data_IF_833152240982
#
_entry.id   IF_833152240982
#
_cell.length_a   1.000
_cell.length_b   1.000
_cell.length_c   1.000
_cell.angle_alpha   90.00
_cell.angle_beta   90.00
_cell.angle_gamma   90.00
#
_symmetry.space_group_name_H-M   'P 1'
#
loop_
_entity.id
_entity.type
_entity.pdbx_description
1 polymer ?
#
# COMPACT_ATOMS: atom_id res chain seq x y z
N UNK A 1 -16.54 9.76 50.76
CA UNK A 1 -17.68 9.39 49.61
C UNK A 1 -16.95 9.85 47.52
N UNK A 2 -15.60 9.38 47.34
CA UNK A 2 -15.58 10.14 46.16
C UNK A 2 -14.48 9.26 45.95
N UNK A 3 -14.63 8.33 45.29
CA UNK A 3 -13.59 6.92 44.96
C UNK A 3 -14.12 6.85 43.75
N UNK A 4 -12.72 6.71 42.73
CA UNK A 4 -13.19 6.32 41.15
C UNK A 4 -13.67 6.91 40.26
N UNK A 5 -12.65 7.64 39.38
CA UNK A 5 -12.29 7.08 37.82
C UNK A 5 -10.93 7.50 37.37
N UNK A 6 -10.14 6.56 38.05
CA UNK A 6 -8.79 6.07 37.38
C UNK A 6 -9.15 5.18 36.48
N UNK A 7 -9.34 5.54 35.05
CA UNK A 7 -9.57 4.17 34.00
C UNK A 7 -8.48 4.25 33.53
N UNK A 8 -7.64 3.00 33.79
CA UNK A 8 -6.63 2.97 33.26
C UNK A 8 -7.10 2.16 31.62
N UNK A 9 -6.60 2.71 30.83
CA UNK A 9 -6.54 1.55 30.02
C UNK A 9 -6.69 0.31 30.05
N UNK A 10 -7.44 -0.43 29.83
CA UNK A 10 -6.96 -2.10 30.43
C UNK A 10 -6.07 -2.32 28.87
N UNK A 11 -5.17 -2.81 29.19
CA UNK A 11 -3.90 -3.68 28.88
C UNK A 11 -5.00 -5.12 28.05
N UNK A 12 -5.13 -5.29 26.37
CA UNK A 12 -6.17 -6.24 25.78
C UNK A 12 -4.54 -7.46 25.95
N UNK A 13 -5.29 -8.33 26.95
CA UNK A 13 -4.49 -8.90 27.19
C UNK A 13 -3.98 -10.19 25.89
N UNK A 14 -2.78 -9.57 25.78
CA UNK A 14 -2.41 -10.45 24.18
C UNK A 14 -2.78 -12.05 24.83
N UNK A 15 -2.98 -12.75 24.02
CA UNK A 15 -3.41 -14.40 24.44
C UNK A 15 -2.28 -14.89 24.94
N UNK A 16 -2.17 -15.52 25.26
CA UNK A 16 -1.02 -16.60 26.07
C UNK A 16 -0.16 -17.81 24.96
N UNK A 17 0.86 -17.37 24.63
CA UNK A 17 1.83 -17.86 23.52
C UNK A 17 1.91 -19.86 24.34
N UNK A 18 1.30 -20.22 23.44
CA UNK A 18 1.70 -21.84 23.45
C UNK A 18 2.89 -22.43 23.80
N UNK A 19 4.11 -21.62 23.48
CA UNK A 19 5.27 -21.75 24.18
C UNK A 19 5.87 -19.99 24.05
N UNK A 20 5.98 -19.91 25.76
CA UNK A 20 6.15 -18.30 26.11
C UNK A 20 7.61 -17.96 26.11
N UNK A 21 8.60 -19.31 25.36
CA UNK A 21 9.96 -19.22 24.91
C UNK A 21 10.09 -18.02 23.97
N UNK A 22 9.37 -18.50 22.76
CA UNK A 22 9.23 -17.40 21.64
C UNK A 22 8.34 -16.18 21.48
N UNK A 23 7.80 -15.35 22.87
CA UNK A 23 7.79 -14.16 22.81
C UNK A 23 8.94 -12.70 22.92
N UNK A 24 9.92 -12.97 22.47
CA UNK A 24 10.96 -12.39 22.61
C UNK A 24 11.22 -12.23 21.18
N UNK A 25 10.98 -13.41 20.71
CA UNK A 25 11.10 -13.30 19.04
C UNK A 25 10.05 -12.75 18.13
N UNK A 26 9.03 -13.08 18.66
CA UNK A 26 8.03 -12.63 18.43
C UNK A 26 7.87 -10.79 18.34
N UNK A 27 8.44 -10.40 19.48
CA UNK A 27 8.62 -8.74 19.74
C UNK A 27 9.47 -8.26 18.45
N UNK A 28 10.58 -9.33 18.00
CA UNK A 28 11.30 -8.47 17.27
C UNK A 28 10.94 -8.90 15.58
N UNK A 29 10.39 -10.04 15.56
CA UNK A 29 9.73 -10.17 13.84
C UNK A 29 9.11 -9.79 13.62
N UNK A 30 8.07 -9.36 14.46
CA UNK A 30 6.69 -8.49 13.91
C UNK A 30 6.91 -7.20 13.39
N UNK A 31 7.69 -6.27 14.18
CA UNK A 31 7.70 -4.86 13.19
C UNK A 31 8.89 -4.85 12.43
N UNK A 32 10.24 -6.07 12.50
CA UNK A 32 10.65 -6.33 11.30
C UNK A 32 9.97 -6.82 10.20
N UNK A 33 9.46 -7.88 10.15
CA UNK A 33 8.13 -9.00 8.87
C UNK A 33 7.11 -7.50 8.51
N UNK A 34 6.58 -6.57 9.44
CA UNK A 34 6.00 -5.58 8.82
C UNK A 34 6.64 -4.43 7.80
N UNK A 35 7.87 -3.86 8.41
CA UNK A 35 8.69 -3.05 8.06
C UNK A 35 9.21 -3.20 6.19
N UNK A 36 9.12 -5.09 6.17
CA UNK A 36 10.04 -6.21 4.89
C UNK A 36 8.88 -5.99 4.16
N UNK A 37 7.31 -6.23 4.62
CA UNK A 37 6.32 -6.23 3.93
C UNK A 37 5.89 -4.55 3.33
N UNK A 38 6.44 -3.72 3.78
CA UNK A 38 5.98 -2.39 2.99
C UNK A 38 7.42 -1.55 2.24
N UNK A 39 8.22 -2.45 2.95
CA UNK A 39 9.39 -2.11 1.50
C UNK A 39 8.81 -2.78 0.49
N UNK A 40 9.11 -3.78 0.35
CA UNK A 40 9.00 -4.59 -0.52
C UNK A 40 7.72 -4.56 -1.42
N UNK A 41 6.35 -4.27 -0.75
CA UNK A 41 5.45 -3.16 -1.51
C UNK A 41 5.04 -1.93 -2.45
N UNK A 42 6.48 -1.44 -1.35
CA UNK A 42 6.34 0.24 -2.14
C UNK A 42 7.12 -0.19 -3.57
N UNK A 43 8.31 -0.98 -3.20
CA UNK A 43 9.41 -1.71 -4.52
C UNK A 43 8.61 -2.57 -5.28
N UNK A 44 7.49 -2.72 -5.37
CA UNK A 44 6.81 -3.76 -6.06
C UNK A 44 5.84 -2.25 -7.16
N UNK A 45 5.26 -1.45 -6.02
CA UNK A 45 4.49 -0.37 -6.74
C UNK A 45 5.48 0.37 -8.05
N UNK A 46 6.94 0.48 -7.32
CA UNK A 46 7.66 1.53 -8.42
C UNK A 46 8.05 1.20 -9.89
N UNK A 47 8.22 -0.60 -9.12
CA UNK A 47 8.46 -0.92 -10.72
C UNK A 47 7.58 -1.10 -12.13
N UNK A 48 6.30 -0.68 -11.64
CA UNK A 48 4.97 -0.26 -12.38
C UNK A 48 5.05 1.53 -12.90
N UNK A 49 5.53 2.16 -11.78
CA UNK A 49 5.61 4.12 -12.00
C UNK A 49 7.04 4.39 -12.65
N UNK A 50 8.00 3.76 -12.94
CA UNK A 50 9.69 3.99 -13.12
C UNK A 50 9.38 3.95 -14.46
N UNK A 51 8.50 2.93 -14.79
CA UNK A 51 8.58 2.77 -16.79
C UNK A 51 8.36 3.93 -17.34
N UNK A 52 6.91 4.41 -16.75
CA UNK A 52 6.14 5.28 -16.92
C UNK A 52 6.65 7.03 -16.90
N UNK A 53 7.26 7.39 -15.84
CA UNK A 53 8.34 7.93 -15.41
C UNK A 53 9.10 8.41 -16.52
N UNK A 54 10.08 6.97 -17.22
CA UNK A 54 11.14 7.25 -18.11
C UNK A 54 10.56 7.49 -19.60
N UNK A 55 9.24 6.92 -19.69
CA UNK A 55 8.93 7.32 -21.35
C UNK A 55 9.47 5.22 -21.51
N UNK A 56 9.67 4.49 -20.49
CA UNK A 56 10.30 3.09 -21.34
C UNK A 56 9.27 2.36 -21.62
N UNK A 57 9.34 1.08 -21.62
CA UNK A 57 8.34 0.31 -21.94
C UNK A 57 8.33 -0.62 -20.71
N UNK A 58 6.87 -1.10 -20.71
CA UNK A 58 6.80 -2.20 -19.59
C UNK A 58 6.05 -3.65 -19.70
N UNK A 59 6.78 -4.72 -19.92
CA UNK A 59 6.40 -5.62 -20.15
C UNK A 59 5.60 -5.98 -21.79
N UNK A 60 4.86 -6.40 -21.56
CA UNK A 60 3.76 -6.07 -23.16
C UNK A 60 3.53 -4.61 -23.25
N UNK A 61 3.77 -3.27 -22.79
CA UNK A 61 3.47 -2.03 -23.00
C UNK A 61 4.04 -1.75 -23.54
N UNK A 62 4.05 -1.03 -24.71
CA UNK A 62 5.53 -0.13 -25.28
C UNK A 62 5.50 1.38 -24.77
N UNK A 63 3.98 1.83 -24.49
CA UNK A 63 3.92 3.33 -23.61
C UNK A 63 3.12 2.94 -22.26
N UNK A 64 3.16 2.84 -21.39
CA UNK A 64 2.92 2.34 -20.42
C UNK A 64 1.94 3.81 -19.89
N UNK A 65 2.25 4.62 -19.86
CA UNK A 65 1.57 6.18 -19.50
C UNK A 65 0.54 5.94 -20.44
N UNK A 66 0.81 6.05 -21.75
CA UNK A 66 -0.85 5.87 -22.94
C UNK A 66 -1.46 5.14 -22.02
N UNK A 67 -0.78 3.62 -22.01
CA UNK A 67 -2.13 2.41 -21.33
C UNK A 67 -2.48 2.92 -20.23
N UNK A 68 -2.21 3.58 -19.64
CA UNK A 68 -2.78 4.07 -18.39
C UNK A 68 -3.83 5.33 -18.49
N UNK A 69 -3.17 6.18 -19.43
CA UNK A 69 -4.98 6.94 -19.56
C UNK A 69 -6.07 6.46 -20.35
N UNK A 70 -5.16 5.57 -20.98
CA UNK A 70 -6.52 4.70 -22.31
C UNK A 70 -7.57 4.17 -20.80
N UNK A 71 -7.00 3.36 -20.46
CA UNK A 71 -7.74 2.90 -19.47
C UNK A 71 -8.72 3.99 -18.45
N UNK A 72 -8.13 4.87 -17.77
CA UNK A 72 -8.84 5.81 -17.46
C UNK A 72 -10.11 6.30 -18.49
N UNK A 73 -9.82 6.36 -19.94
CA UNK A 73 -10.60 7.11 -20.44
C UNK A 73 -11.89 6.08 -20.76
N UNK A 74 -11.18 4.66 -21.29
CA UNK A 74 -12.42 3.64 -21.91
C UNK A 74 -13.23 2.93 -20.96
N UNK A 75 -12.12 2.59 -19.93
CA UNK A 75 -12.86 2.08 -18.95
C UNK A 75 -13.64 2.45 -18.01
N UNK A 76 -13.08 3.61 -17.15
CA UNK A 76 -13.28 4.34 -16.05
C UNK A 76 -14.01 5.17 -16.18
N UNK A 77 -13.88 6.15 -17.60
CA UNK A 77 -14.76 7.14 -18.06
C UNK A 77 -14.57 8.15 -17.17
N UNK A 78 -13.38 8.52 -16.68
CA UNK A 78 -12.81 9.56 -16.09
C UNK A 78 -12.77 10.95 -16.59
N UNK A 79 -13.28 12.05 -15.83
CA UNK A 79 -13.04 13.08 -16.34
C UNK A 79 -11.67 13.70 -16.50
N UNK A 80 -10.73 14.52 -17.46
CA UNK A 80 -9.24 15.11 -17.43
C UNK A 80 -8.51 13.22 -17.37
N UNK A 81 -8.33 12.62 -18.00
CA UNK A 81 -7.68 11.61 -18.02
C UNK A 81 -6.30 11.04 -18.17
N UNK A 82 -5.73 12.22 -18.89
CA UNK A 82 -4.55 12.73 -18.95
C UNK A 82 -4.20 13.16 -17.50
N UNK A 83 -4.49 13.98 -16.99
CA UNK A 83 -4.00 14.20 -15.78
C UNK A 83 -4.04 13.28 -14.65
N UNK A 84 -5.14 12.28 -14.77
CA UNK A 84 -4.94 11.34 -13.74
C UNK A 84 -4.03 10.32 -14.27
N UNK A 85 -3.93 9.95 -15.44
CA UNK A 85 -2.37 9.21 -15.52
C UNK A 85 -1.38 9.86 -15.49
N UNK A 86 -1.33 11.18 -15.17
CA UNK A 86 0.44 11.56 -14.39
C UNK A 86 -0.08 11.54 -13.45
N UNK A 87 -1.30 11.40 -12.26
CA UNK A 87 -0.94 11.29 -10.87
C UNK A 87 -0.87 9.88 -10.75
N UNK A 88 -1.55 9.07 -11.38
CA UNK A 88 -1.22 7.65 -11.19
C UNK A 88 0.37 7.02 -11.36
N UNK A 89 1.05 7.88 -12.49
CA UNK A 89 2.58 7.83 -12.71
C UNK A 89 3.25 8.38 -11.34
N UNK A 90 3.04 9.51 -10.98
CA UNK A 90 3.47 10.30 -9.44
C UNK A 90 3.49 9.28 -8.03
N UNK A 91 2.25 8.43 -8.05
CA UNK A 91 2.19 7.95 -7.45
C UNK A 91 2.20 6.64 -7.22
N UNK A 92 2.95 5.92 -8.45
CA UNK A 92 3.19 4.57 -8.04
C UNK A 92 5.44 5.19 -8.39
N UNK A 93 5.67 6.12 -8.38
CA UNK A 93 6.92 6.74 -8.48
C UNK A 93 7.07 7.20 -7.19
N UNK A 94 6.83 8.39 -6.96
CA UNK A 94 7.09 9.10 -5.72
C UNK A 94 6.57 8.39 -4.61
N UNK A 95 4.91 8.62 -4.55
CA UNK A 95 4.52 7.86 -3.15
C UNK A 95 4.52 6.39 -3.17
N UNK A 96 5.42 5.91 -4.35
CA UNK A 96 5.68 4.31 -3.90
C UNK A 96 7.22 4.22 -3.01
N UNK A 97 8.03 5.12 -2.93
CA UNK A 97 9.63 5.51 -2.68
C UNK A 97 9.17 5.78 -1.27
N UNK A 98 8.13 6.88 -0.78
CA UNK A 98 7.62 7.08 -0.27
C UNK A 98 7.28 6.55 1.19
N UNK A 99 6.06 5.39 0.41
CA UNK A 99 5.51 4.10 1.49
C UNK A 99 6.45 3.32 1.64
N UNK A 100 7.66 2.82 0.72
CA UNK A 100 8.08 2.08 0.64
C UNK A 100 9.07 2.39 2.33
N UNK A 101 9.78 3.97 2.12
CA UNK A 101 10.48 4.28 3.33
C UNK A 101 9.94 4.75 4.92
N UNK A 102 8.39 4.34 4.60
CA UNK A 102 7.42 5.08 5.55
C UNK A 102 7.13 6.29 5.95
N UNK A 103 7.03 7.05 4.58
CA UNK A 103 6.93 8.66 4.82
C UNK A 103 5.37 8.62 4.65
N UNK A 104 4.52 9.55 4.90
CA UNK A 104 3.41 10.33 4.66
C UNK A 104 2.42 8.71 5.00
N UNK A 105 2.58 7.80 5.58
CA UNK A 105 2.12 6.36 4.83
C UNK A 105 0.51 6.17 4.95
N UNK A 106 0.27 6.81 5.69
CA UNK A 106 -1.50 7.45 6.09
C UNK A 106 -2.22 7.68 5.00
N UNK A 107 -1.29 8.54 4.57
CA UNK A 107 -1.74 9.31 3.10
C UNK A 107 -1.55 8.56 1.77
N UNK A 108 -0.43 8.39 1.67
CA UNK A 108 -0.25 7.56 0.40
C UNK A 108 -0.79 5.76 0.05
N UNK A 109 -0.70 4.79 1.50
CA UNK A 109 -1.56 4.02 1.38
C UNK A 109 -2.51 3.40 0.80
N UNK A 110 -3.78 4.52 1.55
CA UNK A 110 -5.09 4.73 1.17
C UNK A 110 -5.91 4.91 -0.33
N UNK A 111 -4.48 6.18 -0.93
CA UNK A 111 -4.15 6.27 -2.46
C UNK A 111 -4.39 5.29 -3.41
N UNK A 112 -2.79 4.38 -3.01
CA UNK A 112 -2.36 2.90 -3.80
C UNK A 112 -3.69 1.88 -3.23
N UNK A 113 -4.51 1.72 -2.36
CA UNK A 113 -5.49 0.91 -2.40
C UNK A 113 -6.66 0.94 -3.06
N UNK A 114 -7.29 2.75 -3.35
CA UNK A 114 -8.29 3.04 -3.79
C UNK A 114 -7.70 2.53 -5.46
N UNK A 115 -6.55 3.32 -5.99
CA UNK A 115 -5.87 2.87 -7.50
C UNK A 115 -5.97 0.79 -7.43
N UNK A 116 -5.86 0.29 -6.38
CA UNK A 116 -5.89 -1.49 -6.74
C UNK A 116 -7.45 -1.38 -6.79
N UNK A 117 -8.13 -0.93 -6.42
CA UNK A 117 -9.73 -1.05 -6.72
C UNK A 117 -10.08 -0.65 -8.03
N UNK A 118 -9.83 0.28 -8.13
CA UNK A 118 -10.03 0.86 -9.71
C UNK A 118 -9.21 0.02 -11.07
N UNK A 119 -8.05 -0.65 -10.54
CA UNK A 119 -7.29 -1.98 -11.44
C UNK A 119 -8.06 -3.12 -11.66
N UNK A 120 -8.79 -3.53 -10.42
CA UNK A 120 -9.53 -4.67 -10.12
C UNK A 120 -10.91 -4.50 -11.52
N UNK A 121 -11.77 -3.12 -11.11
CA UNK A 121 -12.38 -2.81 -12.43
C UNK A 121 -11.93 -3.17 -13.58
N UNK A 122 -11.22 -2.79 -14.00
CA UNK A 122 -10.52 -2.68 -15.40
C UNK A 122 -10.37 -4.38 -15.83
N UNK A 123 -10.34 -5.03 -14.82
CA UNK A 123 -9.54 -6.53 -15.21
C UNK A 123 -11.28 -7.35 -14.95
N UNK A 124 -12.27 -6.66 -14.67
CA UNK A 124 -13.10 -7.77 -14.30
C UNK A 124 -13.88 -7.69 -15.31
N UNK A 125 -14.66 -9.17 -16.11
CA UNK A 125 -14.65 -10.31 -14.87
C UNK A 125 -13.47 -11.32 -14.21
N UNK A 126 -12.40 -10.73 -14.79
CA UNK A 126 -11.38 -11.94 -14.87
C UNK A 126 -10.74 -12.14 -13.69
N UNK A 127 -10.81 -13.39 -13.35
CA UNK A 127 -10.23 -13.53 -11.76
C UNK A 127 -8.47 -13.88 -11.45
N UNK A 128 -8.14 -15.23 -12.19
CA UNK A 128 -7.07 -15.76 -12.47
C UNK A 128 -5.79 -14.82 -13.08
N UNK A 129 -5.09 -13.80 -11.50
CA UNK A 129 -3.81 -13.95 -12.07
C UNK A 129 -3.56 -14.11 -13.54
N UNK A 130 -2.90 -15.71 -13.57
CA UNK A 130 -2.51 -16.14 -14.98
C UNK A 130 -2.74 -15.60 -16.30
N UNK A 131 -4.00 -15.37 -16.17
CA UNK A 131 -4.73 -14.81 -17.14
C UNK A 131 -5.03 -13.19 -17.22
N UNK A 132 -4.22 -12.79 -16.58
CA UNK A 132 -3.94 -11.08 -16.36
C UNK A 132 -5.36 -10.82 -15.81
N UNK A 133 -6.16 -11.70 -14.69
CA UNK A 133 -7.07 -11.27 -13.81
C UNK A 133 -6.91 -10.25 -12.30
N UNK A 134 -7.90 -9.93 -12.03
CA UNK A 134 -7.92 -9.31 -10.77
C UNK A 134 -7.24 -9.66 -9.52
N UNK A 135 -6.58 -10.76 -9.28
CA UNK A 135 -6.69 -11.51 -7.64
C UNK A 135 -5.18 -10.70 -7.45
N UNK A 136 -4.19 -10.65 -8.52
CA UNK A 136 -3.00 -9.89 -7.91
C UNK A 136 -3.44 -8.51 -7.29
N UNK A 137 -4.20 -7.40 -8.25
CA UNK A 137 -4.19 -6.31 -7.81
C UNK A 137 -5.25 -6.44 -6.65
N UNK A 138 -6.24 -7.14 -6.45
CA UNK A 138 -7.08 -7.49 -4.92
C UNK A 138 -6.29 -7.25 -3.86
N UNK A 139 -5.27 -8.12 -4.26
CA UNK A 139 -4.60 -8.89 -2.87
C UNK A 139 -3.62 -7.52 -2.42
N UNK A 140 -3.14 -6.88 -3.51
CA UNK A 140 -2.23 -5.02 -3.54
C UNK A 140 -2.93 -4.79 -2.50
N UNK A 141 -4.32 -4.61 -3.19
CA UNK A 141 -5.53 -3.92 -2.19
C UNK A 141 -5.23 -3.99 -0.98
N UNK A 142 -5.61 -5.10 -0.58
CA UNK A 142 -5.64 -5.32 1.02
C UNK A 142 -4.62 -5.07 1.58
N UNK A 143 -3.41 -5.37 0.84
CA UNK A 143 -1.66 -5.04 1.90
C UNK A 143 -2.46 -3.73 2.06
N UNK A 144 -1.90 -2.83 0.81
CA UNK A 144 -2.44 -1.40 0.69
C UNK A 144 -3.04 -1.05 1.87
N UNK A 145 -4.33 -1.59 2.23
CA UNK A 145 -5.49 -1.34 3.05
C UNK A 145 -4.57 -1.72 4.90
N UNK A 146 -4.24 -2.59 4.74
CA UNK A 146 -3.67 -3.32 6.04
C UNK A 146 -3.13 -2.05 6.23
N UNK A 147 -1.34 -1.52 5.48
CA UNK A 147 -0.70 -0.22 5.97
C UNK A 147 -1.35 0.84 6.21
N UNK A 148 -2.58 1.20 5.13
CA UNK A 148 -3.18 2.27 5.81
C UNK A 148 -3.87 2.67 6.98
N UNK A 149 -4.17 1.30 8.02
CA UNK A 149 -4.11 1.48 9.19
C UNK A 149 -3.39 1.47 9.92
N UNK A 150 -2.25 0.81 9.32
CA UNK A 150 -0.75 0.25 10.53
C UNK A 150 -0.20 1.37 10.77
N UNK A 151 -0.57 2.16 9.52
CA UNK A 151 0.85 3.22 9.56
C UNK A 151 1.91 2.99 9.23
N UNK A 152 2.91 3.97 9.15
CA UNK A 152 4.58 3.96 8.84
C UNK A 152 5.03 2.46 10.08
N UNK A 153 4.46 2.25 11.03
CA UNK A 153 5.28 1.17 11.86
C UNK A 153 6.65 1.54 12.62
N UNK A 154 7.41 1.00 13.17
CA UNK A 154 8.36 0.82 14.24
C UNK A 154 9.64 1.39 13.61
N UNK A 155 9.49 0.84 11.96
CA UNK A 155 10.87 1.75 11.68
C UNK A 155 10.35 2.22 10.14
N UNK A 156 10.05 3.42 10.40
CA UNK A 156 9.51 3.91 9.45
C UNK A 156 10.08 6.02 9.55
N UNK A 157 10.16 6.80 8.72
CA UNK A 157 10.44 8.00 8.18
C UNK A 157 9.48 8.56 9.67
N UNK A 158 8.13 8.73 8.93
CA UNK A 158 7.48 9.08 10.14
C UNK A 158 7.03 9.04 11.55
N UNK A 159 7.94 7.34 12.10
CA UNK A 159 8.44 7.64 13.19
C UNK A 159 9.32 8.47 13.54
N UNK A 160 10.50 8.41 12.79
CA UNK A 160 11.79 9.56 13.19
C UNK A 160 10.91 11.22 13.11
N UNK A 161 10.74 11.03 12.23
CA UNK A 161 9.77 12.83 12.45
C UNK A 161 8.97 13.43 13.48
N UNK A 162 8.26 11.71 14.61
CA UNK A 162 7.51 12.04 15.54
C UNK A 162 6.06 12.37 15.09
N UNK A 163 5.48 12.40 14.04
CA UNK A 163 4.22 12.68 13.35
C UNK A 163 3.51 11.43 12.22
N UNK A 164 2.36 10.64 12.48
CA UNK A 164 2.12 10.20 11.72
C UNK A 164 0.89 11.15 11.03
N UNK A 165 0.71 11.29 9.57
CA UNK A 165 -0.79 11.93 9.19
C UNK A 165 -1.88 10.96 9.19
#
# INVERSE_FOLDING_TARGET
MSDAITGEPQRRSAMPLLFPALRHFYEIANPVSYALLRVAFGLIILTHGLPKLLGESHGAMANPLASSVNFITNTLHFPAPVAFGYFVMLLETFGAVMLAAGLFTRLIAPMVAVQMAMICLIHYPKWAWIDRGMEYPFLMGLVALHISFRGGGRFSVDRLIGREL
#
